data_IF_238168448201
#
_entry.id   IF_238168448201
#
_cell.length_a   1.000
_cell.length_b   1.000
_cell.length_c   1.000
_cell.angle_alpha   90.00
_cell.angle_beta   90.00
_cell.angle_gamma   90.00
#
_symmetry.space_group_name_H-M   'P 1'
#
loop_
_entity.id
_entity.type
_entity.pdbx_description
1 polymer ?
#
# COMPACT_ATOMS: atom_id res chain seq x y z
N UNK A 1 37.12 16.60 -62.43
CA UNK A 1 38.31 15.97 -61.75
C UNK A 1 37.61 16.89 -60.36
N UNK A 2 36.72 18.08 -60.26
CA UNK A 2 36.45 18.49 -58.86
C UNK A 2 35.50 17.70 -58.50
N UNK A 3 34.59 17.30 -58.86
CA UNK A 3 33.47 16.41 -58.04
C UNK A 3 33.95 15.01 -57.69
N UNK A 4 34.61 14.53 -58.30
CA UNK A 4 35.12 13.16 -57.85
C UNK A 4 36.06 13.49 -56.71
N UNK A 5 36.47 14.43 -56.16
CA UNK A 5 37.26 14.92 -55.67
C UNK A 5 36.54 15.13 -53.53
N UNK A 6 35.48 15.99 -54.30
CA UNK A 6 34.57 16.53 -53.23
C UNK A 6 34.23 15.28 -52.61
N UNK A 7 32.99 13.57 -53.31
CA UNK A 7 32.36 13.11 -53.63
C UNK A 7 33.54 11.96 -51.99
N UNK A 8 35.16 12.15 -52.85
CA UNK A 8 35.64 11.48 -51.84
C UNK A 8 36.31 12.11 -50.58
N UNK A 9 36.30 13.25 -50.35
CA UNK A 9 36.48 14.19 -49.42
C UNK A 9 35.73 13.75 -48.07
N UNK A 10 34.40 13.68 -48.82
CA UNK A 10 33.10 13.84 -47.25
C UNK A 10 33.02 12.32 -47.18
N UNK A 11 33.06 11.40 -47.79
CA UNK A 11 33.10 10.07 -47.56
C UNK A 11 34.22 9.29 -46.92
N UNK A 12 35.83 10.42 -47.07
CA UNK A 12 36.47 10.19 -46.19
C UNK A 12 36.25 10.96 -44.52
N UNK A 13 35.70 12.05 -44.56
CA UNK A 13 35.29 13.13 -43.00
C UNK A 13 34.21 11.99 -42.54
N UNK A 14 32.90 11.81 -43.79
CA UNK A 14 31.82 10.75 -42.46
C UNK A 14 33.04 9.03 -41.99
N UNK A 15 33.63 8.76 -42.89
CA UNK A 15 34.25 7.23 -42.01
C UNK A 15 35.45 7.86 -41.07
N UNK A 16 36.34 9.16 -40.76
CA UNK A 16 36.88 9.57 -39.61
C UNK A 16 36.15 9.82 -38.48
N UNK A 17 34.97 10.37 -38.60
CA UNK A 17 34.19 10.74 -37.26
C UNK A 17 33.18 9.58 -37.09
N UNK A 18 32.22 9.09 -38.15
CA UNK A 18 30.95 8.05 -37.91
C UNK A 18 31.82 7.15 -36.96
N UNK A 19 32.83 6.26 -37.70
CA UNK A 19 33.53 5.07 -37.04
C UNK A 19 33.84 5.07 -36.08
N UNK A 20 34.52 6.06 -35.53
CA UNK A 20 35.03 6.32 -33.92
C UNK A 20 33.73 7.15 -32.87
N UNK A 21 32.64 7.61 -33.47
CA UNK A 21 31.30 7.66 -32.98
C UNK A 21 30.45 6.56 -32.64
N UNK A 22 30.24 6.03 -33.68
CA UNK A 22 30.52 4.16 -33.71
C UNK A 22 30.56 3.45 -32.45
N UNK A 23 31.86 3.61 -32.55
CA UNK A 23 32.71 2.47 -31.78
C UNK A 23 32.75 2.90 -30.65
N UNK A 24 32.68 4.56 -29.98
CA UNK A 24 31.93 4.66 -28.74
C UNK A 24 30.54 4.82 -28.66
N UNK A 25 29.76 5.37 -29.40
CA UNK A 25 28.85 3.99 -29.05
C UNK A 25 28.32 3.36 -28.95
N UNK A 26 29.12 2.25 -29.51
CA UNK A 26 29.20 1.13 -29.21
C UNK A 26 29.65 0.32 -27.71
N UNK A 27 31.18 1.24 -27.50
CA UNK A 27 31.60 0.83 -25.91
C UNK A 27 30.87 1.46 -25.06
N UNK A 28 29.96 2.35 -25.22
CA UNK A 28 29.03 2.77 -24.34
C UNK A 28 28.08 1.92 -24.29
N UNK A 29 27.06 1.10 -25.28
CA UNK A 29 26.09 0.61 -25.30
C UNK A 29 26.56 -1.14 -24.76
N UNK A 30 28.26 -0.95 -24.90
CA UNK A 30 28.40 -2.66 -25.00
C UNK A 30 29.24 -2.90 -23.25
N UNK A 31 29.77 -0.78 -22.40
CA UNK A 31 29.91 -1.10 -21.57
C UNK A 31 29.02 -1.27 -20.38
N UNK A 32 28.87 -2.74 -19.53
CA UNK A 32 27.93 -2.79 -18.94
C UNK A 32 28.57 -2.76 -17.19
N UNK A 33 29.45 -1.31 -16.99
CA UNK A 33 30.29 -1.46 -15.96
C UNK A 33 30.11 0.28 -15.77
N UNK A 34 29.60 0.14 -14.28
CA UNK A 34 29.64 1.40 -13.66
C UNK A 34 31.00 2.13 -13.14
N UNK A 35 31.06 3.08 -14.27
CA UNK A 35 32.42 3.73 -14.17
C UNK A 35 33.19 4.65 -12.72
N UNK A 36 32.26 4.63 -12.25
CA UNK A 36 32.43 5.18 -10.70
C UNK A 36 32.83 3.96 -9.64
N UNK A 37 32.65 3.10 -9.80
CA UNK A 37 32.44 1.61 -8.72
C UNK A 37 33.24 0.22 -9.27
N UNK A 38 33.37 0.43 -10.82
CA UNK A 38 34.09 -0.77 -11.48
C UNK A 38 33.33 -1.85 -11.48
N UNK A 39 32.17 -1.92 -10.71
CA UNK A 39 30.83 -3.18 -10.78
C UNK A 39 30.32 -3.19 -11.96
N UNK A 40 29.73 -4.10 -12.55
CA UNK A 40 28.45 -4.41 -13.31
C UNK A 40 27.28 -3.32 -13.05
N UNK A 41 26.84 -2.71 -14.12
CA UNK A 41 25.60 -2.19 -14.20
C UNK A 41 24.52 -2.55 -14.00
N UNK A 42 22.77 -2.40 -13.73
CA UNK A 42 21.86 -2.37 -13.40
C UNK A 42 21.03 -3.21 -15.18
N UNK A 43 21.93 -2.75 -16.10
CA UNK A 43 21.54 -3.52 -17.38
C UNK A 43 22.76 -5.32 -17.56
N UNK A 44 23.55 -4.75 -16.84
CA UNK A 44 24.41 -6.10 -16.89
C UNK A 44 23.17 -6.97 -16.15
N UNK A 45 22.90 -6.81 -14.65
CA UNK A 45 22.29 -7.27 -13.76
C UNK A 45 20.86 -7.89 -14.48
N UNK A 46 19.88 -7.78 -15.28
CA UNK A 46 18.99 -8.26 -15.79
C UNK A 46 19.21 -9.33 -16.74
N UNK A 47 20.87 -8.96 -17.65
CA UNK A 47 21.27 -10.30 -18.62
C UNK A 47 21.58 -11.38 -17.58
N UNK A 48 22.47 -11.17 -17.14
CA UNK A 48 22.53 -12.05 -15.88
C UNK A 48 21.96 -13.08 -15.32
N UNK A 49 20.63 -12.77 -14.87
CA UNK A 49 19.60 -13.19 -13.92
C UNK A 49 19.00 -13.87 -14.78
N UNK A 50 18.80 -13.71 -16.33
CA UNK A 50 18.39 -14.30 -17.52
C UNK A 50 19.07 -16.00 -17.76
N UNK A 51 20.38 -15.50 -17.62
CA UNK A 51 21.00 -16.76 -17.92
C UNK A 51 21.60 -17.68 -16.55
N UNK A 52 20.76 -16.98 -15.45
CA UNK A 52 20.69 -18.00 -14.25
C UNK A 52 19.31 -18.21 -14.18
N UNK A 53 18.05 -18.41 -14.65
CA UNK A 53 17.22 -18.82 -14.87
C UNK A 53 17.59 -20.73 -15.15
N UNK A 54 16.80 -21.06 -14.25
CA UNK A 54 16.67 -22.74 -13.94
C UNK A 54 18.07 -22.91 -12.92
N UNK A 55 18.67 -21.98 -12.61
CA UNK A 55 19.93 -22.16 -11.82
C UNK A 55 19.68 -21.87 -10.14
N UNK A 56 20.01 -22.66 -9.14
CA UNK A 56 19.89 -22.58 -8.13
C UNK A 56 21.37 -20.71 -7.39
N UNK A 57 20.99 -20.19 -7.23
CA UNK A 57 21.49 -18.80 -6.33
C UNK A 57 21.25 -17.96 -5.54
N UNK A 58 22.13 -17.47 -4.91
CA UNK A 58 21.41 -16.28 -3.44
C UNK A 58 21.76 -15.24 -4.66
N UNK A 59 20.93 -13.76 -4.10
CA UNK A 59 21.28 -13.13 -4.45
C UNK A 59 20.95 -12.26 -3.03
N UNK A 60 21.73 -11.13 -2.41
CA UNK A 60 22.72 -10.27 -1.72
C UNK A 60 22.66 -8.94 -2.12
N UNK A 61 21.33 -7.88 -1.65
CA UNK A 61 21.11 -6.86 -1.99
C UNK A 61 21.51 -6.25 -0.46
N UNK A 62 22.32 -4.85 -1.06
CA UNK A 62 22.99 -4.31 -0.19
C UNK A 62 22.32 -2.88 -0.21
N UNK A 63 21.79 -1.70 0.56
CA UNK A 63 21.55 -0.90 0.52
C UNK A 63 21.87 0.13 1.74
N UNK A 64 22.92 1.38 1.19
CA UNK A 64 23.63 2.28 2.06
C UNK A 64 23.11 3.87 1.65
N UNK A 65 22.59 4.47 3.12
CA UNK A 65 22.05 5.38 3.05
C UNK A 65 22.88 6.62 3.03
N UNK A 66 22.76 7.72 2.64
CA UNK A 66 24.00 8.97 3.15
C UNK A 66 25.03 8.54 3.03
N UNK A 67 25.82 7.96 2.31
CA UNK A 67 26.57 7.79 2.02
C UNK A 67 27.58 8.21 0.66
N UNK A 68 28.35 9.34 1.34
CA UNK A 68 29.16 9.74 0.41
C UNK A 68 30.09 9.20 -0.79
N UNK A 69 31.36 10.07 -1.88
CA UNK A 69 31.49 9.11 -2.83
C UNK A 69 32.68 8.52 -2.49
N UNK A 70 33.58 9.39 -1.53
CA UNK A 70 35.05 8.76 -0.37
C UNK A 70 34.86 7.60 0.10
N UNK A 71 33.74 7.33 1.19
CA UNK A 71 33.35 6.46 1.68
C UNK A 71 32.40 5.45 1.02
N UNK A 72 32.25 5.55 -0.23
CA UNK A 72 31.39 4.70 -1.22
C UNK A 72 32.88 3.81 -1.80
N UNK A 73 33.68 4.65 -1.91
CA UNK A 73 35.01 3.87 -2.93
C UNK A 73 35.99 2.97 -1.25
N UNK A 74 36.20 3.68 -0.68
CA UNK A 74 36.57 2.58 0.24
C UNK A 74 35.86 1.41 0.61
N UNK A 75 34.57 1.32 0.81
CA UNK A 75 33.86 0.61 1.42
C UNK A 75 33.77 -0.58 0.12
N UNK A 76 33.72 -0.33 -1.20
CA UNK A 76 33.26 -0.77 -2.03
C UNK A 76 35.37 -1.72 -2.38
N UNK A 77 36.46 -1.08 -2.20
CA UNK A 77 37.64 -1.69 -1.93
C UNK A 77 37.66 -2.77 -1.16
N UNK A 78 37.26 -2.65 -0.53
CA UNK A 78 36.78 -4.24 0.53
C UNK A 78 36.12 -4.88 0.45
N UNK A 79 34.57 -4.60 0.04
CA UNK A 79 33.73 -5.65 -0.35
C UNK A 79 34.39 -6.48 -1.80
N UNK A 80 35.03 -5.40 -2.92
CA UNK A 80 35.77 -6.54 -3.72
C UNK A 80 36.83 -7.22 -3.73
N UNK A 81 37.85 -7.10 -2.66
CA UNK A 81 38.85 -7.71 -2.00
C UNK A 81 38.37 -8.87 -1.15
N UNK A 82 37.12 -9.08 -0.20
CA UNK A 82 36.51 -9.72 0.13
C UNK A 82 36.20 -10.84 -0.88
N UNK A 83 35.40 -10.07 -1.70
CA UNK A 83 34.42 -11.22 -3.01
C UNK A 83 35.80 -12.18 -3.86
N UNK A 84 36.58 -11.25 -4.31
CA UNK A 84 37.75 -11.99 -4.94
C UNK A 84 38.45 -13.34 -3.89
N UNK A 85 38.30 -12.88 -2.75
CA UNK A 85 39.22 -13.95 -1.58
C UNK A 85 38.38 -14.87 -1.58
N UNK A 86 37.32 -14.96 -1.22
CA UNK A 86 35.95 -15.73 -0.81
C UNK A 86 35.02 -16.54 -1.65
N UNK A 87 34.95 -15.63 -2.63
CA UNK A 87 33.86 -16.99 -3.75
C UNK A 87 34.56 -16.68 -5.14
N UNK A 88 33.78 -17.79 -5.47
CA UNK A 88 34.31 -18.12 -6.91
C UNK A 88 33.16 -17.36 -7.99
N UNK A 89 34.29 -16.35 -8.88
CA UNK A 89 33.47 -15.76 -10.15
C UNK A 89 32.35 -14.45 -9.47
N UNK A 90 32.26 -14.19 -8.09
CA UNK A 90 30.90 -13.22 -7.46
C UNK A 90 30.57 -12.06 -9.17
N UNK A 91 29.13 -12.18 -9.19
CA UNK A 91 29.12 -10.76 -10.04
C UNK A 91 28.58 -9.89 -8.82
N UNK A 92 29.19 -8.70 -8.90
CA UNK A 92 28.60 -7.25 -8.12
C UNK A 92 28.13 -6.76 -8.84
N UNK A 93 26.61 -5.73 -8.61
CA UNK A 93 26.11 -4.95 -9.82
C UNK A 93 26.01 -3.49 -8.96
N UNK A 94 26.05 -2.66 -9.34
CA UNK A 94 25.39 -1.47 -8.88
C UNK A 94 24.14 -0.90 -9.55
N UNK A 95 23.12 -0.81 -8.65
CA UNK A 95 21.82 -0.54 -9.32
C UNK A 95 21.15 0.71 -9.23
N UNK A 96 21.66 1.21 -8.75
CA UNK A 96 21.33 3.03 -8.26
C UNK A 96 22.36 3.49 -6.99
N UNK A 97 22.33 5.24 -6.63
CA UNK A 97 23.15 5.27 -5.80
C UNK A 97 22.88 4.52 -4.80
N UNK A 98 23.84 3.94 -3.94
CA UNK A 98 23.61 3.17 -2.62
C UNK A 98 23.28 1.44 -2.69
N UNK A 99 22.89 1.45 -3.57
CA UNK A 99 22.12 -0.12 -4.14
C UNK A 99 22.98 -1.11 -4.89
N UNK A 100 23.51 -1.87 -3.73
CA UNK A 100 24.42 -2.67 -4.77
C UNK A 100 23.84 -4.34 -4.32
N UNK A 101 23.90 -5.14 -5.56
CA UNK A 101 23.45 -6.45 -5.48
C UNK A 101 24.90 -7.24 -6.26
N UNK A 102 24.68 -8.52 -5.31
CA UNK A 102 25.79 -9.55 -5.88
C UNK A 102 24.88 -10.94 -6.07
N UNK A 103 25.42 -11.66 -7.10
CA UNK A 103 24.63 -12.86 -7.42
C UNK A 103 25.89 -14.42 -7.22
N UNK A 104 25.53 -15.06 -6.59
CA UNK A 104 26.03 -16.71 -6.27
C UNK A 104 25.45 -17.47 -6.60
N UNK A 105 26.09 -18.21 -7.44
CA UNK A 105 26.03 -19.43 -8.02
C UNK A 105 25.97 -20.65 -6.83
N UNK A 106 25.13 -21.23 -6.44
CA UNK A 106 25.30 -22.34 -5.47
C UNK A 106 26.10 -23.38 -6.40
N UNK A 107 26.37 -23.50 -7.35
CA UNK A 107 26.68 -24.65 -7.98
C UNK A 107 28.65 -23.92 -7.82
N UNK A 108 28.73 -22.96 -7.79
CA UNK A 108 30.09 -22.43 -7.31
C UNK A 108 30.58 -21.86 -6.15
N UNK A 109 29.50 -21.46 -5.51
CA UNK A 109 29.67 -21.50 -4.16
C UNK A 109 28.92 -22.35 -3.28
N UNK A 110 29.19 -23.30 -2.88
CA UNK A 110 28.37 -24.33 -2.04
C UNK A 110 28.07 -24.16 -0.35
N UNK A 111 29.45 -23.16 0.09
CA UNK A 111 29.17 -22.49 1.40
C UNK A 111 29.40 -21.33 1.21
N UNK A 112 28.70 -20.10 0.12
CA UNK A 112 27.73 -19.21 0.08
C UNK A 112 27.45 -18.47 1.12
N UNK A 113 26.01 -19.03 2.23
CA UNK A 113 25.66 -18.76 3.37
C UNK A 113 27.18 -18.69 4.65
N UNK A 114 28.16 -19.63 4.44
CA UNK A 114 28.63 -19.57 6.08
C UNK A 114 29.40 -18.23 5.74
N UNK A 115 29.84 -17.97 3.98
CA UNK A 115 30.43 -16.73 3.76
C UNK A 115 30.37 -15.49 3.95
N UNK A 116 28.65 -15.52 3.52
CA UNK A 116 27.96 -14.03 3.70
C UNK A 116 27.73 -14.42 5.32
N UNK A 117 28.00 -14.82 6.30
CA UNK A 117 27.51 -14.56 7.38
C UNK A 117 29.19 -13.81 7.94
N UNK A 118 30.57 -14.26 7.43
CA UNK A 118 31.39 -14.40 7.92
C UNK A 118 31.52 -12.69 6.98
N UNK A 119 31.25 -12.96 6.25
CA UNK A 119 31.23 -10.88 5.03
C UNK A 119 30.36 -10.07 6.43
N UNK A 120 29.61 -10.63 6.81
CA UNK A 120 28.25 -9.59 6.91
C UNK A 120 28.89 -9.38 8.88
N UNK A 121 30.02 -10.33 9.20
CA UNK A 121 30.55 -9.56 10.65
C UNK A 121 31.63 -8.98 10.46
N UNK A 122 32.25 -9.05 9.25
CA UNK A 122 33.46 -8.19 8.63
C UNK A 122 33.31 -6.32 8.19
N UNK A 123 31.89 -6.45 7.93
CA UNK A 123 30.70 -5.52 7.32
C UNK A 123 30.17 -4.87 8.45
N UNK A 124 30.04 -5.37 9.65
CA UNK A 124 29.40 -5.05 11.11
C UNK A 124 30.62 -4.21 11.42
N UNK A 125 31.86 -4.75 11.51
CA UNK A 125 33.50 -3.85 11.97
C UNK A 125 33.00 -2.50 10.89
N UNK A 126 33.30 -2.99 9.94
CA UNK A 126 33.39 -1.54 8.57
C UNK A 126 32.56 -0.24 9.34
N UNK A 127 31.34 -1.00 9.04
CA UNK A 127 29.76 -0.33 9.14
C UNK A 127 30.11 0.82 10.78
N UNK A 128 30.74 0.15 11.90
CA UNK A 128 30.95 0.95 13.35
C UNK A 128 31.87 1.99 12.72
N UNK A 129 33.09 1.84 11.79
CA UNK A 129 33.61 2.74 12.18
C UNK A 129 34.10 3.87 10.77
N UNK A 130 32.62 3.54 10.04
CA UNK A 130 32.07 4.55 9.15
C UNK A 130 30.84 5.36 9.73
N UNK A 131 30.16 4.57 10.52
CA UNK A 131 28.48 5.20 10.93
C UNK A 131 27.37 5.29 9.63
N UNK A 132 27.61 4.39 9.07
CA UNK A 132 27.00 4.10 8.20
C UNK A 132 25.66 3.50 8.11
N UNK A 133 24.36 4.27 7.35
CA UNK A 133 22.89 2.94 7.85
C UNK A 133 22.86 2.21 6.78
N UNK A 134 22.57 1.08 7.06
CA UNK A 134 22.91 -0.17 6.06
C UNK A 134 21.34 -0.98 6.05
N UNK A 135 20.86 -1.38 4.71
CA UNK A 135 19.78 -2.41 5.20
C UNK A 135 20.38 -3.60 3.70
N UNK A 136 20.41 -4.74 4.73
CA UNK A 136 20.81 -6.28 3.90
C UNK A 136 19.44 -6.97 3.64
N UNK A 137 19.62 -7.23 2.62
CA UNK A 137 18.41 -8.43 1.57
C UNK A 137 18.79 -9.41 1.41
N UNK A 138 18.67 -10.59 1.92
CA UNK A 138 19.54 -12.15 0.84
C UNK A 138 18.18 -12.96 1.03
N UNK A 139 18.00 -13.02 -0.67
CA UNK A 139 17.07 -13.72 -1.36
C UNK A 139 17.17 -14.69 -1.78
N UNK A 140 16.92 -16.30 -1.91
CA UNK A 140 16.96 -17.42 -2.51
C UNK A 140 16.21 -17.41 -3.69
N UNK A 141 17.01 -18.17 -4.64
CA UNK A 141 16.50 -18.48 -6.09
C UNK A 141 15.31 -18.88 -6.19
N UNK A 142 14.21 -18.74 -6.52
CA UNK A 142 12.86 -19.12 -6.81
C UNK A 142 12.14 -19.40 -7.91
N UNK A 143 11.59 -20.57 -8.31
CA UNK A 143 11.86 -20.78 -9.68
C UNK A 143 10.23 -20.41 -10.47
N UNK A 144 10.01 -19.49 -9.57
CA UNK A 144 8.46 -18.46 -9.82
C UNK A 144 8.75 -16.82 -9.88
N UNK A 145 10.02 -16.66 -9.67
CA UNK A 145 10.91 -15.69 -10.00
C UNK A 145 11.16 -15.53 -11.01
N UNK A 146 11.33 -14.84 -12.45
CA UNK A 146 11.61 -15.07 -13.60
C UNK A 146 12.55 -14.40 -14.49
N UNK A 147 12.61 -13.01 -13.85
CA UNK A 147 13.56 -11.89 -14.15
C UNK A 147 13.82 -10.98 -13.09
N UNK A 148 15.16 -10.64 -13.51
CA UNK A 148 15.96 -9.60 -12.91
C UNK A 148 15.18 -8.53 -12.40
N UNK A 149 13.86 -8.13 -12.89
CA UNK A 149 13.02 -7.50 -12.18
C UNK A 149 12.29 -7.74 -10.79
N UNK A 150 11.78 -8.71 -11.09
CA UNK A 150 11.35 -10.11 -9.87
C UNK A 150 11.96 -10.18 -8.53
N UNK A 151 13.40 -10.08 -9.10
CA UNK A 151 14.45 -10.19 -7.61
C UNK A 151 14.16 -8.39 -6.90
N UNK A 152 14.37 -7.70 -7.93
CA UNK A 152 14.23 -6.25 -7.19
C UNK A 152 13.12 -6.28 -7.07
N UNK A 153 12.05 -6.07 -7.69
CA UNK A 153 10.74 -5.56 -6.80
C UNK A 153 10.38 -6.55 -5.38
N UNK A 154 10.89 -7.80 -5.68
CA UNK A 154 10.77 -8.74 -4.09
C UNK A 154 12.08 -8.16 -2.79
N UNK A 155 13.15 -7.84 -3.28
CA UNK A 155 14.14 -7.10 -2.35
C UNK A 155 13.51 -5.61 -2.30
N UNK A 156 12.69 -4.55 -2.72
CA UNK A 156 11.91 -3.52 -2.21
C UNK A 156 10.52 -4.24 -1.39
N UNK A 157 9.57 -4.80 -1.95
CA UNK A 157 9.03 -5.55 -1.32
C UNK A 157 9.53 -5.95 0.55
N UNK A 158 10.33 -6.84 0.52
CA UNK A 158 11.09 -6.97 1.73
C UNK A 158 11.96 -5.62 2.64
N UNK A 159 12.57 -5.01 1.92
CA UNK A 159 12.99 -3.61 2.60
C UNK A 159 12.54 -2.37 3.10
N UNK A 160 11.15 -2.47 2.39
CA UNK A 160 9.98 -1.75 2.74
C UNK A 160 9.27 -2.07 4.35
N UNK A 161 9.85 -3.39 4.58
CA UNK A 161 9.30 -3.79 6.34
C UNK A 161 10.50 -4.07 7.11
N UNK A 162 11.94 -3.77 6.53
CA UNK A 162 12.77 -4.04 7.30
C UNK A 162 13.25 -2.70 8.30
N UNK A 163 14.02 -2.84 9.42
CA UNK A 163 14.70 -1.83 9.69
C UNK A 163 15.84 -1.78 9.46
N UNK A 164 16.36 -0.26 9.89
CA UNK A 164 17.69 0.17 9.55
C UNK A 164 18.73 -0.60 10.45
N UNK A 165 20.33 -0.79 10.17
CA UNK A 165 21.34 -1.34 10.24
C UNK A 165 20.30 -2.95 10.41
N UNK A 166 19.91 -4.33 9.64
CA UNK A 166 19.51 -4.67 9.70
C UNK A 166 19.49 -5.95 8.39
N UNK A 167 19.22 -7.31 8.85
CA UNK A 167 19.78 -8.25 7.68
C UNK A 167 18.38 -8.95 7.65
N UNK A 168 17.58 -9.08 6.60
CA UNK A 168 16.75 -9.89 6.34
C UNK A 168 16.69 -11.08 5.14
N UNK A 169 16.44 -12.62 4.94
CA UNK A 169 16.45 -13.48 4.99
C UNK A 169 14.98 -13.73 4.11
N UNK A 170 14.74 -13.74 2.99
CA UNK A 170 13.74 -14.11 2.14
C UNK A 170 13.28 -15.69 2.87
N UNK A 171 12.14 -15.97 3.35
CA UNK A 171 11.28 -16.73 3.33
C UNK A 171 10.73 -17.92 2.07
N UNK A 172 10.13 -18.74 1.94
CA UNK A 172 9.21 -19.33 1.13
C UNK A 172 7.69 -17.85 1.56
N UNK A 173 7.15 -18.17 2.55
CA UNK A 173 6.16 -17.01 2.95
C UNK A 173 6.00 -15.52 1.99
N UNK A 174 7.46 -15.04 2.15
CA UNK A 174 7.87 -13.81 1.79
C UNK A 174 7.70 -13.82 0.35
N UNK A 175 7.74 -14.75 -0.51
CA UNK A 175 7.90 -14.92 -1.98
C UNK A 175 6.70 -15.01 -2.95
N UNK A 176 5.84 -15.95 -1.48
CA UNK A 176 4.03 -16.01 -1.61
C UNK A 176 3.58 -14.78 -1.43
N UNK A 177 3.56 -14.21 -0.60
CA UNK A 177 3.34 -13.14 0.40
C UNK A 177 3.40 -12.00 -1.81
N UNK A 178 4.66 -11.99 -1.60
CA UNK A 178 4.77 -10.94 -3.07
C UNK A 178 4.36 -11.10 -4.05
N UNK A 179 4.31 -12.02 -4.68
CA UNK A 179 3.71 -13.11 -5.89
C UNK A 179 2.04 -12.40 -5.53
N UNK A 180 1.23 -12.56 -4.45
CA UNK A 180 0.07 -12.51 -4.22
C UNK A 180 -0.49 -11.24 -4.59
N UNK A 181 0.82 -10.20 -3.81
CA UNK A 181 0.86 -8.66 -4.08
C UNK A 181 0.71 -8.29 -5.35
N UNK A 182 1.93 -8.78 -6.19
CA UNK A 182 2.13 -8.35 -7.40
C UNK A 182 0.94 -8.90 -8.22
N UNK A 183 0.28 -9.71 -8.41
CA UNK A 183 -0.79 -10.51 -9.07
C UNK A 183 -2.20 -9.24 -8.84
N UNK A 184 -2.48 -8.96 -7.59
CA UNK A 184 -3.41 -7.94 -7.05
C UNK A 184 -2.60 -6.68 -8.20
N UNK A 185 -1.87 -6.41 -8.15
CA UNK A 185 -1.37 -4.61 -8.52
C UNK A 185 -1.53 -5.26 -10.15
N UNK A 186 -1.46 -6.24 -10.78
CA UNK A 186 -1.63 -6.26 -12.19
C UNK A 186 -3.22 -6.24 -12.43
N UNK A 187 -3.93 -6.88 -11.77
CA UNK A 187 -5.49 -6.70 -11.61
C UNK A 187 -5.89 -5.01 -11.46
N UNK A 188 -5.39 -4.51 -10.52
CA UNK A 188 -5.49 -3.25 -10.24
C UNK A 188 -5.28 -2.08 -11.43
N UNK A 189 -3.82 -2.47 -11.99
CA UNK A 189 -3.82 -1.67 -13.32
C UNK A 189 -4.49 -1.93 -14.36
N UNK A 190 -5.18 -3.18 -14.48
CA UNK A 190 -6.78 -3.45 -15.41
C UNK A 190 -8.05 -2.94 -15.14
N UNK A 191 -8.42 -2.83 -13.95
CA UNK A 191 -9.36 -1.95 -13.78
C UNK A 191 -8.82 -0.63 -13.55
N UNK A 192 -7.93 0.01 -13.11
CA UNK A 192 -7.76 1.52 -13.62
C UNK A 192 -7.77 1.70 -15.07
N UNK A 193 -7.08 0.53 -16.10
CA UNK A 193 -7.05 1.36 -17.34
C UNK A 193 -8.02 1.43 -17.82
N UNK A 194 -9.03 0.46 -17.38
CA UNK A 194 -10.57 0.08 -17.87
C UNK A 194 -11.18 1.07 -17.70
N UNK A 195 -11.42 1.72 -16.36
CA UNK A 195 -11.96 2.42 -15.75
C UNK A 195 -13.71 2.16 -15.63
N UNK A 196 -14.46 0.96 -15.65
CA UNK A 196 -15.50 0.68 -16.01
C UNK A 196 -15.79 0.35 -14.50
N UNK A 197 -17.35 1.11 -13.84
CA UNK A 197 -17.70 1.65 -12.80
C UNK A 197 -18.33 0.17 -12.93
N UNK A 198 -18.37 -0.65 -13.13
CA UNK A 198 -19.53 -1.99 -13.06
C UNK A 198 -18.42 -3.18 -13.16
N UNK A 199 -17.12 -3.12 -13.04
CA UNK A 199 -15.96 -3.88 -12.80
C UNK A 199 -16.11 -5.07 -12.25
N UNK A 200 -16.66 -6.45 -12.30
CA UNK A 200 -17.64 -7.52 -11.59
C UNK A 200 -15.99 -7.97 -10.73
N UNK A 201 -14.79 -7.50 -10.34
CA UNK A 201 -13.91 -7.97 -9.69
C UNK A 201 -14.33 -7.19 -8.52
N UNK A 202 -14.80 -5.82 -8.55
CA UNK A 202 -15.13 -5.12 -7.14
C UNK A 202 -16.54 -5.52 -6.50
N UNK A 203 -16.43 -6.23 -5.56
CA UNK A 203 -17.72 -6.12 -4.57
C UNK A 203 -18.05 -5.31 -3.58
N UNK A 204 -18.84 -5.43 -3.47
CA UNK A 204 -19.47 -4.88 -2.28
C UNK A 204 -20.60 -5.17 -0.95
N UNK A 205 -19.67 -5.24 -0.23
CA UNK A 205 -20.12 -6.39 0.99
C UNK A 205 -20.31 -4.79 2.25
N UNK A 206 -21.38 -5.19 3.11
CA UNK A 206 -22.16 -4.57 4.13
C UNK A 206 -21.99 -4.86 5.27
N UNK A 207 -21.41 -4.34 6.40
CA UNK A 207 -21.96 -4.51 7.89
C UNK A 207 -22.82 -3.58 8.58
N UNK A 208 -23.78 -4.53 9.04
CA UNK A 208 -25.07 -3.81 9.47
C UNK A 208 -24.84 -3.09 10.89
N UNK A 209 -25.29 -1.88 10.89
CA UNK A 209 -24.71 -1.31 12.17
C UNK A 209 -26.34 -0.95 13.20
N UNK A 210 -26.20 -1.23 14.56
CA UNK A 210 -27.55 -1.35 15.07
C UNK A 210 -27.55 0.31 15.82
N UNK A 211 -28.43 1.16 15.77
CA UNK A 211 -29.02 2.12 16.71
C UNK A 211 -29.53 1.60 18.02
N UNK A 212 -28.85 1.69 18.86
CA UNK A 212 -29.01 1.51 20.03
C UNK A 212 -30.66 2.45 20.50
N UNK A 213 -30.96 3.14 19.97
CA UNK A 213 -32.12 4.34 20.44
C UNK A 213 -33.18 3.69 19.81
N UNK A 214 -33.46 3.00 18.93
CA UNK A 214 -34.52 2.61 17.83
C UNK A 214 -34.38 1.06 18.22
N UNK A 215 -33.35 0.54 18.43
CA UNK A 215 -33.13 -0.71 18.57
C UNK A 215 -33.37 -1.82 17.26
N UNK A 216 -33.09 -0.99 16.34
CA UNK A 216 -33.40 -1.27 14.84
C UNK A 216 -31.91 -0.84 14.02
N UNK A 217 -32.11 -1.98 12.67
CA UNK A 217 -30.47 -1.52 11.72
C UNK A 217 -31.29 -0.56 10.33
N UNK A 218 -30.50 0.70 10.33
CA UNK A 218 -30.99 1.81 9.52
C UNK A 218 -29.37 2.15 8.55
N UNK A 219 -28.81 2.06 9.06
CA UNK A 219 -27.42 2.01 8.35
C UNK A 219 -26.36 1.03 8.19
N UNK A 220 -25.53 0.89 7.46
CA UNK A 220 -24.44 0.13 7.31
C UNK A 220 -23.57 0.60 7.19
N UNK A 221 -21.92 0.25 7.06
CA UNK A 221 -20.94 0.31 6.52
C UNK A 221 -20.41 -0.60 5.20
N UNK A 222 -19.84 0.35 4.42
CA UNK A 222 -19.81 -0.54 3.09
C UNK A 222 -18.06 -0.94 3.49
N UNK A 223 -18.14 -2.13 3.16
CA UNK A 223 -16.49 -2.76 2.88
C UNK A 223 -16.64 -3.63 1.30
N UNK A 224 -15.55 -2.76 0.98
CA UNK A 224 -15.31 -3.26 -0.23
C UNK A 224 -14.59 -4.91 -0.26
N UNK A 225 -14.78 -5.60 -0.97
CA UNK A 225 -13.92 -7.10 -1.70
C UNK A 225 -13.29 -6.78 -2.81
N UNK A 226 -12.58 -7.64 -3.01
CA UNK A 226 -12.16 -7.58 -4.95
C UNK A 226 -12.11 -9.01 -4.84
N UNK A 227 -12.87 -9.58 -6.00
CA UNK A 227 -12.54 -10.80 -6.40
C UNK A 227 -11.73 -11.71 -7.57
N UNK A 228 -10.64 -12.11 -7.38
CA UNK A 228 -9.77 -12.04 -8.20
C UNK A 228 -9.75 -13.61 -8.67
N UNK A 229 -9.82 -14.36 -10.26
CA UNK A 229 -9.94 -15.42 -10.27
C UNK A 229 -8.87 -16.69 -9.71
N UNK A 230 -7.73 -16.10 -9.71
CA UNK A 230 -6.42 -17.11 -9.00
C UNK A 230 -6.65 -16.98 -7.43
N UNK A 231 -7.61 -15.96 -6.77
CA UNK A 231 -7.32 -15.80 -4.91
C UNK A 231 -8.31 -15.63 -4.53
N UNK A 232 -9.38 -15.97 -5.45
CA UNK A 232 -10.80 -15.86 -4.90
C UNK A 232 -10.52 -13.95 -4.18
N UNK A 233 -11.71 -14.32 -3.04
CA UNK A 233 -11.77 -12.76 -2.18
C UNK A 233 -10.44 -12.55 -1.35
N UNK A 234 -9.96 -11.28 -2.00
CA UNK A 234 -9.11 -10.28 -1.28
C UNK A 234 -9.14 -9.09 -0.56
N UNK A 235 -9.25 -9.10 0.15
CA UNK A 235 -9.42 -7.96 1.57
C UNK A 235 -8.76 -6.92 1.75
N UNK A 236 -9.55 -5.77 1.35
CA UNK A 236 -9.23 -3.92 1.52
C UNK A 236 -7.97 -4.62 2.41
N UNK A 237 -6.79 -4.81 3.24
CA UNK A 237 -5.85 -4.98 4.28
C UNK A 237 -4.78 -5.36 2.97
N UNK A 238 -4.98 -5.39 1.69
CA UNK A 238 -4.50 -6.14 1.01
C UNK A 238 -4.72 -5.23 -0.14
N UNK A 239 -5.53 -4.99 -0.91
CA UNK A 239 -5.91 -4.20 -1.90
C UNK A 239 -5.47 -2.50 -1.95
N UNK A 240 -5.55 -1.87 -0.82
CA UNK A 240 -6.01 -0.58 -0.54
C UNK A 240 -4.51 -0.08 -0.50
N UNK A 241 -3.97 -0.53 0.46
CA UNK A 241 -1.92 0.39 0.09
C UNK A 241 -1.28 -0.22 -1.28
N UNK A 242 -1.80 -1.30 -1.92
CA UNK A 242 -1.64 -1.20 -3.35
C UNK A 242 -1.79 0.14 -4.04
N UNK A 243 -3.41 0.08 -4.07
CA UNK A 243 -3.87 1.17 -4.99
C UNK A 243 -3.18 2.76 -4.60
N UNK A 244 -3.08 2.65 -3.15
CA UNK A 244 -2.67 4.40 -2.76
C UNK A 244 -1.30 4.05 -3.00
N UNK A 245 -0.28 3.51 -2.97
CA UNK A 245 0.86 3.53 -3.55
C UNK A 245 1.04 3.66 -4.93
N UNK A 246 0.24 3.38 -6.12
CA UNK A 246 -0.10 3.56 -7.16
C UNK A 246 -0.55 4.44 -7.84
N UNK A 247 -1.29 5.03 -6.96
CA UNK A 247 -2.41 6.27 -7.41
C UNK A 247 -3.88 5.86 -8.29
N UNK A 248 -4.05 4.54 -7.91
CA UNK A 248 -5.46 3.88 -8.54
C UNK A 248 -6.73 3.67 -7.34
N UNK A 249 -6.46 4.37 -6.36
CA UNK A 249 -7.19 4.71 -5.23
C UNK A 249 -8.93 4.91 -5.58
N UNK A 250 -8.45 6.11 -6.32
CA UNK A 250 -9.22 6.94 -7.02
C UNK A 250 -10.60 6.29 -8.07
N UNK A 251 -10.13 5.12 -8.94
CA UNK A 251 -10.72 4.09 -9.28
C UNK A 251 -11.85 3.63 -8.81
N UNK A 252 -11.42 2.66 -7.80
CA UNK A 252 -11.86 1.62 -7.05
C UNK A 252 -12.60 2.57 -6.32
N UNK A 253 -12.50 3.69 -5.49
CA UNK A 253 -13.47 4.39 -5.16
C UNK A 253 -14.74 4.73 -5.62
N UNK A 254 -14.56 5.37 -7.11
CA UNK A 254 -15.61 5.52 -7.72
C UNK A 254 -16.47 3.82 -8.34
N UNK A 255 -16.31 3.20 -8.44
CA UNK A 255 -16.41 1.73 -8.66
C UNK A 255 -16.99 1.41 -7.08
N UNK A 256 -16.49 1.68 -6.15
CA UNK A 256 -17.28 1.42 -5.00
C UNK A 256 -18.46 1.96 -4.61
N UNK A 257 -18.08 3.62 -4.67
CA UNK A 257 -19.45 4.24 -4.95
C UNK A 257 -20.73 4.00 -5.64
N UNK A 258 -20.14 3.85 -6.80
CA UNK A 258 -21.36 3.48 -8.03
C UNK A 258 -22.08 2.40 -7.61
N UNK A 259 -21.74 1.17 -7.37
CA UNK A 259 -22.16 -0.09 -6.75
C UNK A 259 -23.13 0.38 -5.74
N UNK A 260 -22.46 0.98 -4.53
CA UNK A 260 -23.46 1.16 -3.12
C UNK A 260 -24.41 1.86 -3.93
N UNK A 261 -24.50 3.61 -4.29
CA UNK A 261 -25.53 3.80 -5.28
C UNK A 261 -26.44 2.91 -5.50
N UNK A 262 -26.53 2.16 -6.71
CA UNK A 262 -27.11 1.43 -7.37
C UNK A 262 -27.88 0.05 -5.98
N UNK A 263 -26.85 -0.56 -5.26
CA UNK A 263 -27.70 -1.35 -4.31
C UNK A 263 -28.58 -0.41 -3.12
N UNK A 264 -28.52 0.49 -2.64
CA UNK A 264 -28.84 1.49 -2.19
C UNK A 264 -30.69 1.60 -2.56
N UNK A 265 -30.23 2.02 -4.46
CA UNK A 265 -31.67 2.36 -5.03
C UNK A 265 -32.81 1.21 -4.72
N UNK A 266 -31.85 -0.20 -5.17
CA UNK A 266 -32.64 -1.33 -5.34
C UNK A 266 -33.21 -2.13 -4.03
N UNK A 267 -32.94 -1.54 -2.71
CA UNK A 267 -33.24 -1.70 -1.71
C UNK A 267 -34.11 -0.79 -1.61
N UNK A 268 -34.27 0.26 -1.60
CA UNK A 268 -35.37 1.19 -1.63
C UNK A 268 -36.63 0.92 -2.69
N UNK A 269 -36.38 0.74 -3.48
CA UNK A 269 -37.68 -0.15 -4.79
C UNK A 269 -38.14 -1.13 -3.98
N UNK A 270 -37.25 -2.12 -3.51
CA UNK A 270 -37.78 -3.36 -2.45
C UNK A 270 -38.58 -2.82 -1.45
N UNK A 271 -38.56 -1.55 -0.81
CA UNK A 271 -39.65 -1.26 0.03
C UNK A 271 -38.68 -1.33 1.42
N UNK A 272 -37.63 -1.43 1.40
CA UNK A 272 -36.52 -1.24 2.42
C UNK A 272 -36.41 0.11 3.34
N UNK A 273 -36.16 0.16 4.18
CA UNK A 273 -36.00 1.44 4.92
C UNK A 273 -34.21 0.97 5.44
N UNK A 274 -33.63 1.95 4.41
CA UNK A 274 -32.41 2.22 4.59
C UNK A 274 -31.94 3.98 4.48
N UNK A 275 -31.28 4.07 6.05
CA UNK A 275 -31.20 5.43 6.57
C UNK A 275 -29.72 6.14 5.77
N UNK A 276 -28.91 5.45 6.23
CA UNK A 276 -27.64 5.74 5.54
C UNK A 276 -26.70 4.48 5.19
N UNK A 277 -25.67 4.85 4.62
CA UNK A 277 -24.62 3.87 4.41
C UNK A 277 -23.44 4.50 4.45
N UNK A 278 -21.80 3.73 4.85
CA UNK A 278 -21.20 4.88 4.89
C UNK A 278 -20.10 4.13 4.04
N UNK A 279 -18.92 5.32 3.74
CA UNK A 279 -18.02 4.51 2.71
C UNK A 279 -16.55 4.96 3.33
N UNK A 280 -15.93 4.27 2.83
CA UNK A 280 -14.21 4.48 3.19
C UNK A 280 -13.91 5.21 2.19
N UNK A 281 -12.87 6.34 2.16
CA UNK A 281 -12.34 7.20 1.44
C UNK A 281 -11.03 7.63 2.19
N UNK A 282 -9.96 7.41 1.10
CA UNK A 282 -8.22 8.01 1.36
C UNK A 282 -8.48 9.31 1.82
N UNK A 283 -7.48 9.54 2.50
CA UNK A 283 -7.31 10.78 2.61
C UNK A 283 -6.20 11.23 1.30
N UNK A 284 -5.77 10.57 0.46
CA UNK A 284 -4.97 11.00 -0.42
C UNK A 284 -6.43 11.05 -1.59
N UNK A 285 -7.37 10.56 -1.91
CA UNK A 285 -8.21 11.00 -2.43
C UNK A 285 -8.90 12.56 -2.49
N UNK A 286 -8.46 12.87 -1.56
CA UNK A 286 -9.34 14.10 -0.97
C UNK A 286 -8.12 15.13 -1.65
N UNK A 287 -6.90 15.20 -1.79
CA UNK A 287 -5.95 15.66 -2.73
C UNK A 287 -6.27 15.93 -4.08
N UNK A 288 -7.12 15.33 -4.75
CA UNK A 288 -7.41 15.27 -6.03
C UNK A 288 -8.94 16.53 -5.87
N UNK A 289 -8.20 17.31 -7.35
CA UNK A 289 -9.48 18.53 -7.19
C UNK A 289 -10.58 18.07 -7.82
N UNK A 290 -10.83 16.80 -8.50
CA UNK A 290 -12.17 16.30 -9.22
C UNK A 290 -12.99 15.85 -7.77
N UNK A 291 -12.27 14.95 -6.81
CA UNK A 291 -13.08 14.26 -6.09
C UNK A 291 -14.33 14.24 -5.91
N UNK A 292 -14.80 15.75 -5.42
CA UNK A 292 -16.20 15.96 -4.85
C UNK A 292 -17.05 16.22 -5.91
N UNK A 293 -16.39 16.35 -7.41
CA UNK A 293 -17.39 16.73 -8.29
C UNK A 293 -17.71 15.70 -8.78
N UNK A 294 -16.69 14.31 -8.93
CA UNK A 294 -16.77 12.88 -9.00
C UNK A 294 -17.83 12.36 -8.56
N UNK A 295 -17.97 12.42 -6.69
CA UNK A 295 -18.43 11.78 -5.87
C UNK A 295 -19.82 12.14 -6.21
N UNK A 296 -20.54 13.14 -6.18
CA UNK A 296 -21.35 14.35 -6.53
C UNK A 296 -21.89 14.04 -7.55
N UNK A 297 -21.53 13.63 -8.83
CA UNK A 297 -21.59 13.34 -9.75
C UNK A 297 -21.92 12.09 -9.75
N UNK A 298 -21.52 11.02 -9.43
CA UNK A 298 -22.07 9.62 -9.51
C UNK A 298 -23.18 9.65 -8.48
N UNK A 299 -23.50 10.43 -7.56
CA UNK A 299 -24.43 9.91 -6.52
C UNK A 299 -26.17 10.67 -7.81
N UNK A 300 -25.64 11.68 -8.25
CA UNK A 300 -26.69 12.31 -9.33
C UNK A 300 -27.18 11.73 -10.15
N UNK A 301 -26.30 10.84 -10.91
CA UNK A 301 -26.51 9.60 -11.84
C UNK A 301 -27.08 8.60 -11.49
N UNK A 302 -26.96 8.43 -10.41
CA UNK A 302 -27.39 6.95 -9.35
C UNK A 302 -28.95 7.86 -8.70
N UNK A 303 -29.05 8.70 -8.84
CA UNK A 303 -30.51 9.59 -8.20
C UNK A 303 -30.20 9.21 -6.71
N UNK A 304 -29.48 9.22 -6.35
CA UNK A 304 -29.09 8.75 -3.98
C UNK A 304 -28.89 10.07 -3.70
N UNK A 305 -30.20 10.36 -2.87
CA UNK A 305 -30.01 11.74 -1.92
C UNK A 305 -28.53 11.46 -1.33
N UNK A 306 -27.78 12.76 -1.23
CA UNK A 306 -26.31 12.76 -0.31
C UNK A 306 -26.39 12.25 0.63
N UNK A 307 -27.71 12.76 1.10
CA UNK A 307 -27.47 12.44 2.79
C UNK A 307 -27.48 10.50 3.19
N UNK A 308 -27.85 9.98 2.49
CA UNK A 308 -27.80 8.71 2.53
C UNK A 308 -26.45 8.15 2.24
N UNK A 309 -25.66 8.76 2.14
CA UNK A 309 -23.61 8.71 1.81
C UNK A 309 -23.45 9.84 3.12
N UNK A 310 -22.64 8.14 4.17
CA UNK A 310 -21.34 8.92 4.77
C UNK A 310 -20.26 8.95 4.61
N UNK A 311 -19.04 10.11 4.71
CA UNK A 311 -18.04 9.79 4.19
C UNK A 311 -17.06 9.55 5.42
N UNK A 312 -16.34 8.10 5.08
CA UNK A 312 -15.41 7.59 6.73
C UNK A 312 -14.01 8.14 6.53
N UNK A 313 -13.60 8.76 7.28
CA UNK A 313 -12.11 9.17 6.49
C UNK A 313 -11.40 8.92 8.59
N UNK A 314 -10.18 8.21 8.17
CA UNK A 314 -8.94 8.26 9.04
C UNK A 314 -8.45 9.37 9.57
N UNK A 315 -8.18 9.73 11.06
CA UNK A 315 -7.25 10.82 11.53
C UNK A 315 -6.09 11.33 10.41
N UNK A 316 -5.76 12.27 9.68
CA UNK A 316 -4.79 13.02 9.57
C UNK A 316 -3.54 13.13 9.86
N UNK A 317 -2.53 12.58 9.78
CA UNK A 317 -1.17 13.15 10.64
C UNK A 317 -0.22 14.12 9.56
N UNK A 318 -0.69 14.86 8.35
CA UNK A 318 -0.07 15.51 7.95
C UNK A 318 -0.89 16.99 8.02
N UNK A 319 -0.09 18.27 8.55
CA UNK A 319 -0.78 19.77 8.59
C UNK A 319 -1.38 19.86 7.18
N UNK A 320 -0.73 19.74 6.19
CA UNK A 320 -1.45 20.31 4.79
C UNK A 320 -2.60 19.61 4.17
N UNK A 321 -2.85 18.35 4.30
CA UNK A 321 -3.59 17.36 4.28
C UNK A 321 -5.07 17.77 5.04
N UNK A 322 -4.35 18.20 6.48
CA UNK A 322 -5.96 18.18 7.30
C UNK A 322 -6.28 19.80 6.68
N UNK A 323 -5.87 20.80 6.13
CA UNK A 323 -6.66 21.51 5.42
C UNK A 323 -7.23 21.80 4.31
N UNK A 324 -6.49 20.59 3.60
CA UNK A 324 -7.20 20.25 2.63
C UNK A 324 -8.64 19.34 2.70
N UNK A 325 -8.39 18.19 4.17
CA UNK A 325 -9.66 17.91 4.20
C UNK A 325 -10.75 18.45 4.84
N UNK A 326 -10.55 19.39 5.29
CA UNK A 326 -11.34 20.80 6.12
C UNK A 326 -12.19 21.30 5.16
N UNK A 327 -11.70 21.69 4.35
CA UNK A 327 -12.19 22.60 2.95
C UNK A 327 -12.98 21.05 2.12
N UNK A 328 -12.81 19.76 1.73
CA UNK A 328 -13.81 19.26 0.97
C UNK A 328 -14.61 18.56 1.83
N UNK A 329 -14.47 18.28 3.35
CA UNK A 329 -15.67 18.04 4.06
C UNK A 329 -16.30 19.12 4.02
N UNK A 330 -16.52 20.81 4.07
CA UNK A 330 -17.01 22.14 3.82
C UNK A 330 -17.95 21.63 3.15
N UNK A 331 -17.12 21.44 2.32
CA UNK A 331 -17.88 21.53 0.98
C UNK A 331 -19.00 20.61 0.57
N UNK A 332 -18.65 19.81 0.84
CA UNK A 332 -19.46 18.28 0.49
C UNK A 332 -20.66 18.04 1.67
N UNK A 333 -20.45 18.68 3.08
CA UNK A 333 -21.38 18.43 4.03
C UNK A 333 -22.50 19.88 3.47
N UNK A 334 -22.14 20.68 2.97
CA UNK A 334 -23.48 21.88 2.21
C UNK A 334 -24.52 21.16 1.47
N UNK A 335 -24.12 20.02 0.78
CA UNK A 335 -25.11 19.67 -0.26
C UNK A 335 -25.41 18.39 1.06
N UNK A 336 -25.72 18.35 2.25
CA UNK A 336 -25.86 17.31 2.71
C UNK A 336 -25.34 15.85 3.49
N UNK A 337 -24.34 15.94 2.94
CA UNK A 337 -23.54 14.38 3.50
C UNK A 337 -22.99 14.49 4.66
N UNK A 338 -22.69 13.24 5.38
CA UNK A 338 -22.31 13.45 7.01
C UNK A 338 -21.15 12.43 6.67
N UNK A 339 -20.38 12.81 8.03
CA UNK A 339 -18.85 12.08 8.14
C UNK A 339 -18.29 11.50 9.15
N UNK A 340 -17.94 10.59 9.12
CA UNK A 340 -17.71 9.81 10.36
C UNK A 340 -16.19 9.91 10.33
N UNK A 341 -15.24 9.65 11.71
CA UNK A 341 -13.80 9.49 12.12
C UNK A 341 -13.94 8.56 12.12
N UNK A 342 -12.85 7.45 11.73
CA UNK A 342 -12.59 6.22 11.59
C UNK A 342 -11.31 5.92 12.15
N UNK A 343 -11.26 5.01 13.13
CA UNK A 343 -10.16 4.30 14.01
C UNK A 343 -9.76 4.97 14.98
N UNK A 344 -10.87 5.81 15.73
CA UNK A 344 -10.48 6.66 17.21
C UNK A 344 -10.10 5.12 18.01
N UNK A 345 -8.68 5.63 18.58
CA UNK A 345 -8.07 4.95 19.67
C UNK A 345 -6.99 4.38 19.05
N UNK A 346 -6.71 4.20 17.88
CA UNK A 346 -5.64 3.57 17.27
C UNK A 346 -3.78 3.84 17.28
N UNK A 347 -4.37 5.08 17.49
CA UNK A 347 -3.01 6.30 17.08
C UNK A 347 -3.24 6.67 17.73
N UNK A 348 -2.29 8.67 17.29
CA UNK A 348 -2.34 9.73 18.10
C UNK A 348 -3.52 10.92 17.81
N UNK A 349 -4.33 10.49 18.78
CA UNK A 349 -5.85 11.18 18.19
C UNK A 349 -5.36 12.62 18.73
N UNK A 350 -5.92 13.71 18.34
CA UNK A 350 -5.60 14.85 18.32
C UNK A 350 -7.05 15.48 18.35
N UNK A 351 -7.43 15.77 19.52
CA UNK A 351 -8.59 16.63 20.09
C UNK A 351 -9.05 17.92 18.97
N UNK A 352 -7.59 18.74 18.77
CA UNK A 352 -8.16 19.88 18.39
C UNK A 352 -8.54 20.06 16.97
N UNK A 353 -8.50 18.79 16.25
CA UNK A 353 -8.56 18.44 14.78
C UNK A 353 -9.59 18.09 14.75
N UNK A 354 -10.41 17.69 15.66
CA UNK A 354 -11.60 16.74 15.73
C UNK A 354 -12.61 18.11 15.66
N UNK A 355 -12.31 18.92 16.66
CA UNK A 355 -13.28 19.99 17.19
C UNK A 355 -13.43 20.81 16.02
N UNK A 356 -12.22 20.88 15.14
CA UNK A 356 -12.43 21.76 13.89
C UNK A 356 -13.03 21.06 12.43
N UNK A 357 -13.06 19.59 12.43
CA UNK A 357 -13.93 19.05 11.91
C UNK A 357 -15.76 18.79 11.75
N UNK A 358 -15.94 18.66 10.17
CA UNK A 358 -17.56 18.49 10.60
C UNK A 358 -18.14 16.82 10.82
N UNK A 359 -17.56 16.35 11.43
CA UNK A 359 -17.94 14.59 12.04
C UNK A 359 -18.87 14.77 12.85
N UNK A 360 -19.53 13.96 12.46
CA UNK A 360 -21.09 13.56 12.98
C UNK A 360 -20.99 12.13 13.48
N UNK A 361 -20.34 11.66 13.66
CA UNK A 361 -19.62 10.09 14.31
C UNK A 361 -18.21 9.73 14.58
N UNK A 362 -18.16 9.37 15.78
CA UNK A 362 -16.68 8.65 16.21
C UNK A 362 -16.65 7.34 16.45
N UNK A 363 -16.27 7.12 15.31
CA UNK A 363 -16.30 4.88 15.68
C UNK A 363 -15.25 5.03 16.13
N UNK A 364 -15.27 4.26 17.50
CA UNK A 364 -14.24 3.80 18.53
C UNK A 364 -13.99 2.54 17.90
N UNK A 365 -12.70 2.27 17.81
CA UNK A 365 -11.77 1.21 17.09
C UNK A 365 -12.27 -0.16 18.49
N UNK A 366 -12.04 -1.69 17.61
CA UNK A 366 -12.49 -2.53 18.52
C UNK A 366 -11.44 -2.80 19.37
N UNK A 367 -10.04 -2.35 19.45
CA UNK A 367 -9.21 -1.94 20.36
C UNK A 367 -9.80 -1.52 21.82
N UNK A 368 -10.35 -0.28 21.44
CA UNK A 368 -11.24 0.38 22.78
C UNK A 368 -12.61 -0.32 23.31
N UNK A 369 -13.12 -1.38 22.49
CA UNK A 369 -14.15 -1.94 22.87
C UNK A 369 -13.62 -3.30 23.96
N UNK A 370 -12.46 -3.64 23.67
CA UNK A 370 -11.64 -5.11 23.77
C UNK A 370 -11.31 -4.36 25.28
N UNK A 371 -10.47 -3.21 25.40
CA UNK A 371 -9.71 -2.27 26.36
C UNK A 371 -10.66 -2.06 27.84
N UNK A 372 -11.79 -1.90 27.10
CA UNK A 372 -12.99 -1.58 28.12
C UNK A 372 -13.35 -2.96 28.83
N UNK A 373 -13.16 -3.91 28.76
CA UNK A 373 -13.57 -5.54 29.14
C UNK A 373 -12.51 -5.99 30.12
N UNK A 374 -11.27 -5.51 30.40
CA UNK A 374 -10.43 -5.45 31.04
C UNK A 374 -10.76 -5.38 32.10
N UNK A 375 -11.24 -4.15 32.57
CA UNK A 375 -11.03 -3.78 33.85
C UNK A 375 -11.75 -2.67 34.45
N UNK A 376 -11.99 -2.52 35.32
CA UNK A 376 -12.62 -1.14 35.74
C UNK A 376 -12.16 0.09 35.26
N UNK A 377 -10.83 0.19 35.62
CA UNK A 377 -10.04 1.80 35.20
C UNK A 377 -10.58 1.82 33.93
N UNK A 378 -9.87 0.47 33.00
CA UNK A 378 -9.80 1.09 31.77
C UNK A 378 -11.46 1.08 30.98
N UNK A 379 -12.37 0.66 31.48
CA UNK A 379 -13.86 0.43 31.33
C UNK A 379 -14.11 2.52 31.84
N UNK A 380 -13.89 2.93 32.51
CA UNK A 380 -14.18 4.07 33.30
C UNK A 380 -13.64 5.44 32.55
N UNK A 381 -11.75 5.11 31.92
CA UNK A 381 -11.23 5.54 30.91
C UNK A 381 -12.26 5.70 29.18
N UNK A 382 -12.69 4.40 29.13
CA UNK A 382 -13.10 4.77 27.68
C UNK A 382 -14.62 5.03 27.73
N UNK A 383 -15.24 5.05 28.45
CA UNK A 383 -16.61 5.64 28.98
C UNK A 383 -16.21 7.23 29.03
N UNK A 384 -15.35 7.78 29.72
CA UNK A 384 -14.71 9.02 29.55
C UNK A 384 -14.96 9.61 28.53
N UNK A 385 -14.08 8.99 27.51
CA UNK A 385 -14.30 9.54 26.21
C UNK A 385 -15.16 9.69 25.62
N UNK A 386 -15.96 8.93 25.60
CA UNK A 386 -17.84 8.66 24.92
C UNK A 386 -17.98 9.49 25.56
N UNK A 387 -18.40 9.97 26.70
CA UNK A 387 -19.01 11.01 27.32
C UNK A 387 -18.51 12.32 26.84
N UNK A 388 -17.49 12.61 26.81
CA UNK A 388 -16.86 13.79 26.50
C UNK A 388 -17.45 14.05 25.00
N UNK A 389 -17.38 13.18 23.83
CA UNK A 389 -17.87 13.44 22.59
C UNK A 389 -19.44 13.40 22.90
N UNK A 390 -20.45 12.72 23.32
CA UNK A 390 -21.57 12.63 23.84
C UNK A 390 -22.10 14.24 24.09
N UNK A 391 -21.43 14.99 25.10
CA UNK A 391 -21.57 15.75 25.17
C UNK A 391 -21.45 17.15 24.28
N UNK A 392 -20.09 17.16 23.57
CA UNK A 392 -19.83 17.68 22.39
C UNK A 392 -20.80 17.95 21.20
N UNK A 393 -22.08 17.12 21.82
CA UNK A 393 -22.53 17.08 20.42
C UNK A 393 -21.99 15.80 18.83
N UNK A 394 -21.64 14.99 19.43
CA UNK A 394 -20.82 13.89 18.17
C UNK A 394 -21.46 12.78 18.90
N UNK A 395 -21.49 12.00 17.89
CA UNK A 395 -22.27 10.31 17.73
C UNK A 395 -21.10 9.67 18.00
N UNK A 396 -21.45 8.56 19.42
CA UNK A 396 -20.47 7.56 19.10
C UNK A 396 -20.85 5.96 18.69
N UNK A 397 -20.16 5.72 18.00
CA UNK A 397 -20.07 4.30 17.66
C UNK A 397 -18.86 3.45 17.66
N UNK A 398 -19.19 2.22 18.73
CA UNK A 398 -18.49 1.23 18.93
C UNK A 398 -18.04 -0.08 18.21
N UNK A 399 -16.87 -0.18 17.18
CA UNK A 399 -17.09 -1.32 16.57
C UNK A 399 -16.11 -2.51 17.60
N UNK A 400 -16.36 -3.76 16.88
CA UNK A 400 -16.11 -5.00 17.15
C UNK A 400 -16.84 -5.28 18.22
N UNK A 401 -18.05 -5.44 18.44
CA UNK A 401 -18.92 -5.92 19.55
C UNK A 401 -18.99 -7.66 19.23
N UNK A 402 -18.94 -8.27 20.25
CA UNK A 402 -19.12 -9.92 19.67
C UNK A 402 -20.00 -10.29 20.46
N UNK A 403 -20.30 -10.08 21.92
CA UNK A 403 -20.50 -10.86 22.99
C UNK A 403 -21.75 -9.99 23.38
N UNK A 404 -22.64 -10.10 24.47
CA UNK A 404 -24.12 -10.10 25.02
C UNK A 404 -23.20 -8.77 25.87
N UNK A 405 -22.03 -9.22 26.43
CA UNK A 405 -21.26 -8.09 27.67
C UNK A 405 -20.31 -7.15 27.25
N UNK A 406 -19.95 -7.37 25.69
CA UNK A 406 -19.90 -5.90 24.95
C UNK A 406 -21.01 -5.22 24.85
N UNK A 407 -22.04 -5.53 24.12
CA UNK A 407 -22.69 -4.83 23.75
C UNK A 407 -23.43 -3.73 25.01
N UNK A 408 -24.13 -4.77 26.22
CA UNK A 408 -24.64 -4.13 27.52
C UNK A 408 -23.05 -2.96 28.28
N UNK A 409 -21.77 -3.66 27.87
CA UNK A 409 -20.92 -2.69 28.30
C UNK A 409 -20.50 -1.30 27.15
N UNK A 410 -20.95 -1.10 25.74
CA UNK A 410 -21.28 -0.51 25.21
C UNK A 410 -22.27 0.39 25.51
N UNK A 411 -22.99 0.16 25.59
CA UNK A 411 -24.48 0.68 25.81
C UNK A 411 -24.32 2.08 27.00
N UNK A 412 -23.71 0.88 28.15
CA UNK A 412 -23.65 1.58 29.60
C UNK A 412 -22.77 3.00 29.43
N UNK A 413 -21.66 2.68 28.11
CA UNK A 413 -21.22 4.31 27.76
C UNK A 413 -21.20 5.37 26.50
N UNK A 414 -22.91 4.90 26.99
CA UNK A 414 -23.46 6.21 25.98
C UNK A 414 -23.49 5.52 24.44
N UNK A 415 -22.59 4.42 24.06
CA UNK A 415 -23.05 4.24 22.80
C UNK A 415 -24.32 4.64 21.86
N UNK A 416 -24.21 5.36 20.35
CA UNK A 416 -25.18 5.98 20.02
C UNK A 416 -25.72 4.18 18.93
N UNK A 417 -24.23 4.07 18.33
CA UNK A 417 -24.65 2.63 17.20
C UNK A 417 -23.29 1.70 17.75
N UNK A 418 -23.86 0.66 17.69
CA UNK A 418 -22.78 -0.54 17.79
C UNK A 418 -22.69 -1.80 16.24
N UNK A 419 -21.39 -1.90 16.33
CA UNK A 419 -21.13 -2.73 14.97
C UNK A 419 -20.14 -3.57 15.53
N UNK A 420 -20.38 -4.96 14.54
CA UNK A 420 -19.54 -6.11 15.24
C UNK A 420 -20.07 -7.60 14.92
N UNK A 421 -19.93 -9.00 15.11
CA UNK A 421 -19.87 -10.26 14.64
C UNK A 421 -20.51 -10.36 15.72
N UNK A 422 -21.14 -9.95 16.57
CA UNK A 422 -22.28 -9.88 16.88
C UNK A 422 -23.89 -10.20 16.09
N UNK A 423 -23.80 -9.26 15.82
CA UNK A 423 -24.82 -8.72 14.79
C UNK A 423 -24.57 -9.17 13.80
N UNK A 424 -23.51 -9.73 12.95
CA UNK A 424 -23.36 -9.88 11.57
C UNK A 424 -21.75 -9.68 11.04
N UNK A 425 -21.29 -10.76 10.27
CA UNK A 425 -20.35 -10.37 9.52
C UNK A 425 -20.34 -9.78 8.51
N UNK A 426 -19.03 -8.96 7.84
CA UNK A 426 -19.78 -8.38 6.65
C UNK A 426 -20.20 -9.36 5.61
N UNK A 427 -21.63 -8.92 4.87
CA UNK A 427 -22.30 -9.70 3.88
C UNK A 427 -22.55 -8.83 2.55
N UNK A 428 -22.45 -9.79 1.20
CA UNK A 428 -22.78 -8.81 0.20
C UNK A 428 -24.16 -7.46 0.17
N UNK A 429 -24.11 -6.74 0.08
CA UNK A 429 -24.54 -5.37 0.23
C UNK A 429 -25.97 -5.80 -0.16
N UNK A 430 -26.89 -6.80 -1.08
CA UNK A 430 -28.11 -7.24 -1.33
C UNK A 430 -28.59 -7.89 -0.06
N UNK A 431 -28.08 -8.46 0.81
CA UNK A 431 -27.95 -9.32 2.20
C UNK A 431 -28.84 -8.59 3.48
N UNK A 432 -28.23 -7.16 3.26
CA UNK A 432 -28.86 -6.15 4.23
C UNK A 432 -30.56 -6.44 4.55
N UNK A 433 -31.19 -6.28 3.43
CA UNK A 433 -32.40 -6.93 3.62
C UNK A 433 -32.82 -7.84 4.88
N UNK A 434 -32.39 -8.56 4.85
CA UNK A 434 -32.41 -9.61 6.41
C UNK A 434 -32.13 -8.75 7.62
N UNK A 435 -32.10 -7.63 7.45
CA UNK A 435 -31.63 -6.79 8.71
C UNK A 435 -32.73 -5.49 9.06
N UNK A 436 -33.16 -4.26 7.77
CA UNK A 436 -33.16 -4.29 7.51
C UNK A 436 -35.20 -4.15 7.48
N UNK A 437 -35.81 -3.20 8.34
CA UNK A 437 -37.17 -2.97 8.11
C UNK A 437 -37.48 -2.52 6.96
N UNK A 438 -39.12 -3.24 6.87
CA UNK A 438 -39.80 -2.62 5.31
C UNK A 438 -41.05 -1.61 5.38
N UNK A 439 -40.95 -0.45 5.02
CA UNK A 439 -41.86 0.70 4.73
C UNK A 439 -43.12 -0.17 4.69
N UNK A 440 -44.20 0.90 5.94
CA UNK A 440 -45.19 0.11 6.00
C UNK A 440 -45.73 0.50 4.80
#
# INVERSE_FOLDING_TARGET
>A
MTMQYQIMSTSYTCITFLFPMCAVLFLFHYNSYDVETGTLDSRAFGNYTRELNGKEFMMVSLYLRDINAKKMKQLMEHFFHFNEQFFNKPCTFRMWDGKFVMLFRKDLNPDAEKKIQQMLEDFYELYQQFKIDYRLVIIYSDPRLVSGEDYMALDEFLGERQAINSVVYSSKEDVDAFLQMKYVLEQLIDINEKGDLEDERVLIYCQPVLNTKTGTFSSAEVLMRLNLPKLGIVMPSLVIPIAEKHEMIHTISRIVLNKTCQNIRKLEEEGYELSRVSVNFSIMELKDVNFCDDLLQIMDDNQVPYEKIAVELTESRNEADFEIMKQIMSRLQKHGMRFYLDDFGTGYSNFERIIELPIDIIKFDKSLTILSGRDTNSRDLVGSFSDIFTRANYQVLFEGVETEDDEQRCENMNARYLQGFKYSEPVPMMQLRRFLSKKE
#
